data_IF_551746688807
#
_entry.id   IF_551746688807
#
_cell.length_a   1.000
_cell.length_b   1.000
_cell.length_c   1.000
_cell.angle_alpha   90.00
_cell.angle_beta   90.00
_cell.angle_gamma   90.00
#
_symmetry.space_group_name_H-M   'P 1'
#
loop_
_entity.id
_entity.type
_entity.pdbx_description
1 polymer ?
#
# COMPACT_ATOMS: atom_id res chain seq x y z
N UNK A 1 -26.39 21.42 25.75
CA UNK A 1 -25.28 20.31 25.57
C UNK A 1 -24.30 20.41 24.42
N UNK A 2 -23.22 21.00 25.19
CA UNK A 2 -22.93 21.65 23.73
C UNK A 2 -21.80 20.38 23.23
N UNK A 3 -22.08 20.40 21.74
CA UNK A 3 -21.69 19.64 20.54
C UNK A 3 -19.78 19.59 20.70
N UNK A 4 -19.18 18.83 20.90
CA UNK A 4 -18.03 18.83 20.86
C UNK A 4 -17.56 18.84 19.59
N UNK A 5 -16.77 20.17 19.17
CA UNK A 5 -15.71 19.91 18.16
C UNK A 5 -15.03 18.91 18.03
N UNK A 6 -14.94 18.09 17.35
CA UNK A 6 -14.05 17.34 16.27
C UNK A 6 -12.94 18.04 16.43
N UNK A 7 -12.24 17.94 17.26
CA UNK A 7 -10.50 18.84 16.27
C UNK A 7 -10.06 18.05 15.38
N UNK A 8 -10.57 18.67 14.00
CA UNK A 8 -9.23 18.32 13.05
C UNK A 8 -7.72 18.50 13.56
N UNK A 9 -7.60 17.59 14.00
CA UNK A 9 -5.53 17.69 14.32
C UNK A 9 -5.27 17.17 12.64
N UNK A 10 -5.15 17.74 11.87
CA UNK A 10 -4.13 17.53 10.95
C UNK A 10 -2.56 16.71 11.36
N UNK A 11 -2.95 15.45 11.10
CA UNK A 11 -1.67 14.47 11.56
C UNK A 11 -0.76 15.30 11.14
N UNK A 12 0.36 15.47 11.66
CA UNK A 12 2.04 15.75 11.32
C UNK A 12 2.27 14.93 10.16
N UNK A 13 2.41 15.76 9.05
CA UNK A 13 3.29 14.89 7.63
C UNK A 13 3.81 13.44 8.28
N UNK A 14 4.04 12.56 7.34
CA UNK A 14 4.71 11.35 7.39
C UNK A 14 6.44 12.09 7.12
N UNK A 15 7.28 12.29 7.99
CA UNK A 15 8.33 12.60 8.43
C UNK A 15 8.96 12.73 6.71
N UNK A 16 9.61 14.05 5.92
CA UNK A 16 10.16 14.28 4.56
C UNK A 16 11.05 13.15 4.30
N UNK A 17 11.48 12.32 3.08
CA UNK A 17 12.11 11.86 2.90
C UNK A 17 13.63 12.01 3.17
N UNK A 18 14.73 11.46 4.13
CA UNK A 18 15.86 12.53 4.35
C UNK A 18 17.03 11.95 3.68
N UNK A 19 17.27 13.34 2.99
CA UNK A 19 18.28 13.38 1.59
C UNK A 19 19.35 12.92 2.07
N UNK A 20 20.49 12.08 1.08
CA UNK A 20 21.56 12.01 0.24
C UNK A 20 22.80 11.08 1.04
N UNK A 21 21.98 10.01 2.07
CA UNK A 21 23.28 9.01 3.32
C UNK A 21 21.93 7.58 3.14
N UNK A 22 21.14 7.22 2.49
CA UNK A 22 20.71 5.74 2.39
C UNK A 22 20.95 4.86 1.61
N UNK A 23 20.82 3.94 1.75
CA UNK A 23 21.21 2.90 0.67
C UNK A 23 20.75 3.32 -0.68
N UNK A 24 21.21 2.93 -1.77
CA UNK A 24 21.19 2.71 -2.75
C UNK A 24 20.23 1.40 -3.61
N UNK A 25 18.97 1.69 -3.80
CA UNK A 25 18.09 0.43 -3.44
C UNK A 25 18.30 -0.21 -4.76
N UNK A 26 18.32 -1.66 -5.06
CA UNK A 26 18.33 -2.96 -6.42
C UNK A 26 16.81 -3.25 -6.17
N UNK A 27 16.21 -3.43 -7.89
CA UNK A 27 15.65 -3.47 -8.28
C UNK A 27 14.63 -4.80 -8.10
N UNK A 28 13.80 -5.29 -8.11
CA UNK A 28 13.66 -6.76 -7.71
C UNK A 28 12.40 -7.39 -8.35
N UNK A 29 12.29 -7.91 -9.35
CA UNK A 29 10.96 -8.33 -10.21
C UNK A 29 9.78 -8.58 -9.15
N UNK A 30 8.79 -8.35 -9.70
CA UNK A 30 7.29 -8.14 -8.88
C UNK A 30 6.75 -9.56 -8.99
N UNK A 31 6.54 -10.15 -7.92
CA UNK A 31 5.96 -11.75 -7.94
C UNK A 31 4.37 -11.56 -8.45
N UNK A 32 3.80 -12.42 -8.91
CA UNK A 32 2.37 -12.13 -9.95
C UNK A 32 1.61 -13.03 -8.79
N UNK A 33 0.33 -12.86 -8.96
CA UNK A 33 -0.72 -13.64 -8.61
C UNK A 33 -0.73 -15.08 -8.76
N UNK A 34 -1.05 -16.00 -7.65
CA UNK A 34 -0.55 -17.06 -7.75
C UNK A 34 0.42 -17.63 -7.06
N UNK A 35 1.45 -17.03 -6.59
CA UNK A 35 2.30 -17.26 -5.55
C UNK A 35 1.74 -17.20 -4.02
N UNK A 36 1.99 -18.20 -3.67
CA UNK A 36 2.09 -18.38 -1.91
C UNK A 36 1.98 -16.94 -1.26
N UNK A 37 3.60 -16.50 -1.42
CA UNK A 37 3.44 -14.79 -0.97
C UNK A 37 2.62 -13.92 -0.76
N UNK A 38 1.54 -13.82 -1.76
CA UNK A 38 1.16 -12.87 -2.02
C UNK A 38 -0.60 -13.34 -1.30
N UNK A 39 -0.81 -14.37 -0.89
CA UNK A 39 -2.04 -14.75 -0.55
C UNK A 39 -1.77 -15.81 1.09
N UNK A 40 -1.11 -14.70 2.04
CA UNK A 40 -1.18 -15.14 3.76
C UNK A 40 -0.72 -13.93 4.01
N UNK A 41 -1.11 -13.03 5.51
CA UNK A 41 -0.47 -12.51 6.39
C UNK A 41 0.92 -12.28 6.17
N UNK A 42 1.64 -11.07 5.91
CA UNK A 42 2.86 -11.03 5.86
C UNK A 42 3.72 -11.05 7.30
N UNK A 43 4.90 -11.57 8.08
CA UNK A 43 4.90 -11.00 9.37
C UNK A 43 5.14 -10.07 9.61
N UNK A 44 5.49 -9.75 10.93
CA UNK A 44 5.30 -8.52 11.80
C UNK A 44 6.73 -8.07 11.70
N UNK A 45 7.72 -6.55 11.11
CA UNK A 45 8.40 -6.52 11.63
C UNK A 45 9.25 -6.49 13.28
N UNK A 46 10.02 -7.26 13.26
CA UNK A 46 10.79 -6.98 14.63
C UNK A 46 12.08 -6.36 15.06
N UNK A 47 12.62 -6.02 13.76
CA UNK A 47 14.05 -5.69 13.77
C UNK A 47 14.04 -4.45 13.24
N UNK A 48 14.88 -3.53 13.46
CA UNK A 48 14.54 -1.94 13.10
C UNK A 48 16.24 -1.59 12.42
N UNK A 49 16.90 -2.52 11.77
CA UNK A 49 18.48 -2.34 11.54
C UNK A 49 18.99 -1.48 9.88
N UNK A 50 19.97 -2.07 9.66
CA UNK A 50 20.31 -1.82 8.25
C UNK A 50 19.71 -2.74 7.00
N UNK A 51 19.26 -3.66 7.39
CA UNK A 51 18.49 -4.58 6.15
C UNK A 51 16.80 -4.39 6.03
N UNK A 52 16.51 -3.59 6.88
CA UNK A 52 15.33 -2.98 7.18
C UNK A 52 15.11 -1.77 5.89
N UNK A 53 16.67 -0.91 6.37
CA UNK A 53 16.30 0.58 5.50
C UNK A 53 17.36 -0.13 4.04
N UNK A 54 17.42 -1.28 3.41
CA UNK A 54 17.87 -1.43 2.77
C UNK A 54 16.45 -2.11 1.85
N UNK A 55 16.01 -2.95 2.32
CA UNK A 55 14.68 -3.26 1.95
C UNK A 55 13.46 -2.41 1.67
N UNK A 56 13.60 -1.12 2.12
CA UNK A 56 12.91 0.39 2.17
C UNK A 56 13.19 0.63 0.36
N UNK A 57 14.51 0.82 0.55
CA UNK A 57 15.40 1.41 -0.44
C UNK A 57 14.96 0.23 -1.75
N UNK A 58 15.38 -0.88 -1.85
CA UNK A 58 14.63 -1.81 -2.71
C UNK A 58 12.98 -1.47 -3.34
N UNK A 59 12.85 -1.54 -2.11
CA UNK A 59 11.04 -1.74 -2.49
C UNK A 59 10.79 -0.57 -3.68
N UNK A 60 11.36 1.11 -2.65
CA UNK A 60 11.70 2.09 -3.75
C UNK A 60 11.70 1.86 -4.73
N UNK A 61 12.95 1.37 -5.12
CA UNK A 61 13.37 1.31 -6.31
C UNK A 61 12.51 0.32 -7.34
N UNK A 62 12.06 -0.77 -6.52
CA UNK A 62 11.23 -1.85 -7.72
C UNK A 62 9.98 -1.22 -7.59
N UNK A 63 9.39 -0.44 -7.14
CA UNK A 63 8.13 0.84 -7.72
C UNK A 63 8.07 1.27 -8.88
N UNK A 64 9.25 2.16 -8.55
CA UNK A 64 9.52 3.42 -9.45
C UNK A 64 9.80 2.38 -10.84
N UNK A 65 10.47 1.08 -11.00
CA UNK A 65 11.21 0.66 -12.28
C UNK A 65 10.18 0.11 -12.92
N UNK A 66 9.00 -0.25 -12.18
CA UNK A 66 7.45 -0.92 -12.50
C UNK A 66 6.78 0.42 -13.25
N UNK A 67 6.65 1.59 -12.93
CA UNK A 67 6.03 2.73 -13.11
C UNK A 67 4.83 2.50 -11.82
N UNK A 68 4.97 2.06 -10.72
CA UNK A 68 4.01 2.30 -9.54
C UNK A 68 4.14 3.11 -8.55
N UNK A 69 2.83 3.05 -8.30
CA UNK A 69 2.18 4.13 -7.15
C UNK A 69 2.64 4.06 -5.25
N UNK A 70 2.47 2.57 -5.31
CA UNK A 70 2.82 1.44 -4.65
C UNK A 70 3.29 0.19 -4.09
N UNK A 71 3.83 0.17 -3.21
CA UNK A 71 4.37 -1.64 -3.21
C UNK A 71 4.49 -2.18 -2.10
N UNK A 72 3.98 -3.31 -1.58
CA UNK A 72 4.38 -3.83 -0.32
C UNK A 72 5.54 -4.84 -0.72
N UNK A 73 5.84 -5.05 0.54
CA UNK A 73 7.51 -6.24 0.32
C UNK A 73 6.76 -7.38 0.09
N UNK A 74 5.74 -8.31 -0.04
CA UNK A 74 5.45 -9.36 -0.17
C UNK A 74 5.22 -9.57 -2.01
N UNK A 75 4.97 -8.20 -2.69
CA UNK A 75 5.52 -8.34 -4.03
C UNK A 75 6.35 -8.11 -4.67
N UNK A 76 7.49 -8.09 -3.55
CA UNK A 76 8.79 -8.47 -4.08
C UNK A 76 9.56 -9.87 -3.48
N UNK A 77 8.77 -10.75 -3.31
CA UNK A 77 9.60 -11.70 -2.21
C UNK A 77 9.34 -11.83 -0.66
N UNK A 78 9.51 -10.86 -0.36
CA UNK A 78 9.73 -10.54 0.87
C UNK A 78 8.80 -10.94 2.25
N UNK A 79 8.52 -11.34 2.82
CA UNK A 79 7.51 -11.92 4.24
C UNK A 79 8.13 -10.86 4.92
N UNK A 80 7.85 -9.25 5.18
CA UNK A 80 7.63 -8.57 6.24
C UNK A 80 6.48 -7.43 5.80
N UNK A 81 5.88 -7.30 6.95
CA UNK A 81 5.04 -6.34 7.09
C UNK A 81 5.56 -4.76 6.92
N UNK A 82 5.48 -4.13 5.64
CA UNK A 82 5.72 -3.03 5.26
C UNK A 82 5.44 -2.60 3.93
N UNK A 83 5.02 -1.52 3.42
CA UNK A 83 4.96 -0.98 2.15
C UNK A 83 5.45 0.40 1.95
N UNK A 84 5.60 0.98 0.97
CA UNK A 84 5.75 2.27 0.52
C UNK A 84 5.14 2.64 -0.70
N UNK A 85 4.69 4.06 -0.74
CA UNK A 85 3.84 4.67 -1.34
C UNK A 85 4.31 6.18 -1.87
N UNK A 86 3.94 6.13 -3.24
CA UNK A 86 3.91 7.48 -3.53
C UNK A 86 3.17 8.34 -4.55
N UNK A 87 1.74 8.50 -3.95
CA UNK A 87 0.38 8.62 -4.83
C UNK A 87 -0.43 10.25 -4.50
N UNK A 88 -0.72 10.77 -5.45
CA UNK A 88 -1.75 11.79 -5.22
C UNK A 88 -2.92 11.79 -3.97
N UNK A 89 -3.08 12.82 -3.35
CA UNK A 89 -4.66 13.28 -2.66
C UNK A 89 -5.54 13.73 -3.74
N UNK A 90 -6.43 13.92 -2.72
CA UNK A 90 -7.72 14.62 -3.80
C UNK A 90 -7.10 15.75 -4.60
N UNK A 91 -6.42 16.65 -4.03
CA UNK A 91 -6.40 17.86 -4.79
C UNK A 91 -4.78 17.65 -5.82
N UNK A 92 -4.24 17.00 -5.87
CA UNK A 92 -3.41 16.57 -6.41
C UNK A 92 -1.68 16.67 -6.00
N UNK A 93 -1.82 16.98 -4.39
CA UNK A 93 -0.45 17.11 -3.49
C UNK A 93 0.16 15.26 -3.68
N UNK A 94 1.30 15.07 -3.38
CA UNK A 94 1.80 13.81 -3.56
C UNK A 94 2.13 13.34 -2.45
N UNK A 95 1.86 12.34 -1.59
CA UNK A 95 1.27 11.60 -0.44
C UNK A 95 2.67 10.31 -0.76
N UNK A 96 3.98 10.76 -0.24
CA UNK A 96 4.94 9.69 0.03
C UNK A 96 5.07 8.91 1.16
N UNK A 97 5.23 7.78 1.94
CA UNK A 97 5.00 7.60 2.82
C UNK A 97 5.48 5.73 2.65
N UNK A 98 6.70 5.34 3.59
CA UNK A 98 6.73 4.23 4.07
C UNK A 98 6.34 3.72 5.57
N UNK A 99 5.31 2.53 5.76
CA UNK A 99 5.06 2.25 6.78
C UNK A 99 5.44 0.99 7.27
N UNK A 100 5.98 0.75 8.08
CA UNK A 100 5.99 -0.63 9.01
C UNK A 100 4.96 -0.68 10.32
N UNK A 101 4.75 -2.19 9.64
CA UNK A 101 3.94 -2.61 10.94
C UNK A 101 2.21 -1.72 10.72
N UNK A 102 1.80 -1.41 9.29
CA UNK A 102 0.67 -0.64 9.65
C UNK A 102 -0.71 -1.16 10.07
N UNK A 103 -1.15 -0.20 10.55
CA UNK A 103 -2.53 -0.55 11.08
C UNK A 103 -4.08 0.39 10.55
N UNK A 104 -4.91 -0.31 9.53
CA UNK A 104 -5.39 0.34 8.86
C UNK A 104 -7.08 1.43 9.89
N UNK A 105 -7.03 2.47 9.65
CA UNK A 105 -8.23 2.81 10.41
C UNK A 105 -8.82 3.65 9.52
N UNK A 106 -10.66 2.96 9.23
CA UNK A 106 -11.41 3.96 7.72
C UNK A 106 -12.09 4.31 8.92
N UNK A 107 -13.28 5.12 8.41
CA UNK A 107 -14.14 5.90 9.32
C UNK A 107 -15.66 5.04 9.59
N UNK A 108 -16.07 5.16 10.51
CA UNK A 108 -16.98 4.42 10.73
C UNK A 108 -18.60 4.15 9.61
N UNK A 109 -18.94 5.42 9.70
CA UNK A 109 -18.88 5.99 7.98
C UNK A 109 -18.54 6.31 6.85
N UNK A 110 -18.00 5.50 6.81
CA UNK A 110 -16.96 5.91 5.51
C UNK A 110 -17.59 6.46 4.21
N UNK A 111 -17.74 7.47 3.57
CA UNK A 111 -17.96 7.75 1.96
C UNK A 111 -17.19 6.52 0.99
N UNK A 112 -17.80 5.52 0.51
CA UNK A 112 -17.19 4.53 -0.73
C UNK A 112 -17.17 5.29 -1.63
N UNK A 113 -15.78 5.02 -2.42
CA UNK A 113 -15.27 4.92 -3.82
C UNK A 113 -14.91 4.25 -4.68
N UNK A 114 -15.59 4.11 -6.07
CA UNK A 114 -15.55 3.20 -6.92
C UNK A 114 -13.92 3.68 -7.37
N UNK A 115 -12.88 3.08 -7.76
CA UNK A 115 -11.60 3.50 -8.41
C UNK A 115 -11.46 2.49 -9.63
N UNK A 116 -11.06 2.56 -10.81
CA UNK A 116 -10.14 1.56 -11.14
C UNK A 116 -9.24 1.14 -10.97
N UNK A 117 -8.72 0.25 -10.04
CA UNK A 117 -7.59 -0.84 -9.33
C UNK A 117 -7.08 -1.26 -10.35
N UNK A 118 -5.43 -0.86 -10.20
CA UNK A 118 -4.60 -2.10 -11.05
C UNK A 118 -3.43 -2.29 -9.91
N UNK A 119 -2.83 -3.77 -10.26
CA UNK A 119 -1.60 -3.88 -9.52
C UNK A 119 -0.04 -4.50 -10.42
N UNK A 120 0.57 -4.11 -9.42
CA UNK A 120 2.10 -4.71 -10.33
C UNK A 120 2.16 -6.06 -10.06
N UNK A 121 1.03 -6.87 -9.39
CA UNK A 121 1.19 -8.37 -9.42
C UNK A 121 -0.02 -9.37 -10.19
N UNK A 122 -0.72 -8.07 -10.50
CA UNK A 122 -1.41 -8.57 -11.83
C UNK A 122 -1.49 -7.90 -13.16
N UNK A 123 -0.38 -8.27 -13.78
CA UNK A 123 -0.19 -7.01 -14.86
C UNK A 123 -0.78 -6.77 -16.19
N UNK A 124 -1.22 -5.38 -16.10
CA UNK A 124 -1.74 -4.50 -17.93
C UNK A 124 -3.38 -4.57 -17.44
N UNK A 125 -3.79 -5.19 -16.19
CA UNK A 125 -5.35 -5.30 -15.75
C UNK A 125 -5.75 -4.22 -14.96
N UNK A 126 -6.72 -3.79 -15.24
CA UNK A 126 -7.47 -2.77 -13.86
C UNK A 126 -8.89 -3.21 -13.98
N UNK A 127 -9.70 -3.05 -12.84
CA UNK A 127 -10.99 -3.21 -12.24
C UNK A 127 -11.53 -2.37 -11.70
N UNK A 128 -12.97 -1.74 -11.60
CA UNK A 128 -13.58 -1.03 -10.78
C UNK A 128 -13.10 -1.93 -9.16
N UNK A 129 -12.69 -0.94 -8.15
CA UNK A 129 -13.03 -1.46 -6.34
C UNK A 129 -13.58 -0.46 -5.81
N UNK A 130 -14.30 -1.01 -5.32
CA UNK A 130 -14.93 -0.08 -4.24
C UNK A 130 -13.80 -0.23 -2.78
N UNK A 131 -13.62 1.53 -2.43
CA UNK A 131 -12.90 1.49 -1.10
C UNK A 131 -14.01 2.66 -0.59
N UNK A 132 -13.27 3.06 1.20
CA UNK A 132 -13.70 4.24 1.67
C UNK A 132 -12.80 5.39 0.55
N UNK A 133 -13.52 6.43 1.04
CA UNK A 133 -12.81 7.53 0.13
C UNK A 133 -11.50 8.19 0.80
N UNK A 134 -11.47 7.78 1.88
CA UNK A 134 -10.35 8.29 3.17
C UNK A 134 -9.98 7.10 3.70
N UNK A 135 -8.73 7.33 4.05
CA UNK A 135 -8.03 6.28 5.21
C UNK A 135 -6.79 6.90 6.35
N UNK A 136 -6.83 6.44 7.22
CA UNK A 136 -5.86 6.55 7.91
C UNK A 136 -5.11 5.39 8.35
N UNK A 137 -3.27 5.49 8.49
CA UNK A 137 -2.70 4.25 8.77
C UNK A 137 -1.49 5.23 9.89
N UNK A 138 -1.99 3.94 10.28
CA UNK A 138 -0.45 4.52 11.29
C UNK A 138 0.07 3.28 11.49
N UNK A 139 1.38 3.41 11.93
CA UNK A 139 2.90 2.25 12.07
C UNK A 139 4.09 3.24 12.99
N UNK A 140 4.78 2.29 12.10
CA UNK A 140 6.56 2.90 12.21
C UNK A 140 6.81 3.40 10.77
N UNK A 141 7.97 4.20 10.79
CA UNK A 141 9.05 4.04 9.68
C UNK A 141 9.88 2.83 10.11
N UNK A 142 10.89 3.13 8.81
CA UNK A 142 12.15 2.13 9.10
C UNK A 142 13.37 2.24 10.48
N UNK A 143 13.50 3.27 10.73
CA UNK A 143 13.46 3.68 12.88
C UNK A 143 12.77 3.19 13.60
N UNK A 144 12.34 3.30 12.88
CA UNK A 144 10.93 2.27 14.60
C UNK A 144 10.46 3.49 14.72
N UNK A 145 10.11 5.10 14.33
CA UNK A 145 9.49 6.29 14.63
C UNK A 145 8.21 6.31 14.70
N UNK A 146 7.26 6.42 15.34
CA UNK A 146 5.94 6.63 15.10
C UNK A 146 5.20 7.52 13.71
N UNK A 147 4.77 7.09 12.69
CA UNK A 147 4.13 7.28 11.64
C UNK A 147 2.65 7.18 11.61
N UNK A 148 1.69 8.24 11.14
CA UNK A 148 0.49 8.45 10.98
C UNK A 148 0.49 9.12 9.18
N UNK A 149 -0.01 7.92 8.38
CA UNK A 149 -0.90 8.77 7.11
C UNK A 149 -2.69 9.16 6.75
N UNK A 150 -2.72 10.12 6.86
CA UNK A 150 -4.04 10.26 6.77
C UNK A 150 -4.37 11.35 5.57
N UNK A 151 -5.23 10.84 4.33
CA UNK A 151 -5.35 11.25 3.42
C UNK A 151 -6.93 10.77 2.67
N UNK A 152 -7.13 11.32 1.29
CA UNK A 152 -7.79 11.15 0.93
C UNK A 152 -7.49 10.50 -1.08
N UNK A 153 -8.29 10.68 -1.70
CA UNK A 153 -8.32 10.41 -3.14
C UNK A 153 -7.49 9.64 -3.46
N UNK A 154 -6.56 9.28 -4.30
CA UNK A 154 -6.06 7.77 -4.79
C UNK A 154 -5.11 7.20 -3.65
N UNK A 155 -4.03 8.68 -3.30
CA UNK A 155 -3.55 7.98 -2.08
C UNK A 155 -4.38 7.07 -0.81
N UNK A 156 -5.73 7.16 -0.52
CA UNK A 156 -6.41 6.64 0.56
C UNK A 156 -6.49 5.29 -0.49
N UNK A 157 -7.38 5.34 -1.52
CA UNK A 157 -6.79 3.79 -2.31
C UNK A 157 -5.68 3.09 -1.85
N UNK A 158 -5.22 3.80 -2.49
CA UNK A 158 -3.37 2.86 -2.29
C UNK A 158 -3.28 2.43 -0.54
N UNK A 159 -3.32 3.52 -0.03
CA UNK A 159 -3.27 2.83 1.61
C UNK A 159 -3.96 1.78 2.04
N UNK A 160 -5.18 1.57 1.83
CA UNK A 160 -5.96 0.26 1.66
C UNK A 160 -5.52 -0.58 0.97
N UNK A 161 -4.98 -0.45 -0.18
CA UNK A 161 -4.89 -1.46 -0.91
C UNK A 161 -3.45 -2.06 -0.70
N UNK A 162 -2.54 -1.49 -0.46
CA UNK A 162 -0.75 -2.10 0.07
C UNK A 162 -1.14 -2.59 1.45
N UNK A 163 -2.01 -2.39 2.64
CA UNK A 163 -2.35 -2.84 3.66
C UNK A 163 -3.01 -4.22 3.33
N UNK A 164 -3.94 -4.55 1.71
CA UNK A 164 -4.44 -5.56 1.99
C UNK A 164 -3.96 -6.89 1.52
N UNK A 165 -2.82 -6.41 0.64
CA UNK A 165 -1.55 -6.74 0.60
C UNK A 165 -0.64 -7.41 0.92
N UNK A 166 -0.62 -6.65 2.50
CA UNK A 166 0.27 -7.27 3.55
C UNK A 166 -0.86 -8.26 4.65
N UNK A 167 -1.83 -8.05 4.01
CA UNK A 167 -2.99 -9.52 5.02
C UNK A 167 -2.76 -10.57 4.11
N UNK A 168 -2.32 -10.45 3.04
CA UNK A 168 -2.42 -11.66 1.82
C UNK A 168 -3.72 -11.47 0.77
N UNK A 169 -4.25 -10.44 0.51
CA UNK A 169 -5.30 -9.95 -0.31
C UNK A 169 -4.70 -8.71 -1.66
N UNK A 170 -5.34 -10.06 -2.73
CA UNK A 170 -5.23 -8.60 -3.55
C UNK A 170 -6.49 -8.07 -4.16
N UNK A 171 -6.62 -6.64 -5.06
CA UNK A 171 -7.85 -6.15 -5.49
C UNK A 171 -8.83 -7.64 -6.03
N UNK A 172 -8.29 -7.78 -7.01
CA UNK A 172 -8.77 -8.81 -7.87
C UNK A 172 -9.40 -9.60 -6.51
N UNK A 173 -9.58 -10.06 -5.31
CA UNK A 173 -10.16 -10.87 -4.49
C UNK A 173 -11.53 -9.94 -3.82
N UNK A 174 -11.50 -8.71 -4.43
CA UNK A 174 -12.52 -7.88 -3.68
C UNK A 174 -13.88 -8.21 -5.37
N UNK A 175 -13.73 -8.73 -6.69
CA UNK A 175 -14.04 -8.70 -7.28
C UNK A 175 -15.14 -10.00 -7.25
N UNK A 176 -16.29 -9.43 -8.01
CA UNK A 176 -17.38 -10.73 -8.04
C UNK A 176 -16.42 -12.03 -9.32
N UNK A 177 -16.81 -13.65 -8.99
CA UNK A 177 -16.01 -14.67 -9.56
C UNK A 177 -16.08 -14.47 -11.02
N UNK A 178 -16.40 -13.93 -11.85
CA UNK A 178 -17.15 -14.01 -12.78
C UNK A 178 -16.25 -12.86 -13.27
N UNK A 179 -15.57 -11.79 -13.21
CA UNK A 179 -15.10 -10.61 -12.91
C UNK A 179 -13.53 -10.67 -12.47
N UNK A 180 -13.25 -11.43 -11.78
CA UNK A 180 -12.12 -11.89 -11.17
C UNK A 180 -11.66 -12.58 -12.16
N UNK A 181 -12.23 -14.03 -12.92
CA UNK A 181 -11.68 -15.20 -13.51
C UNK A 181 -11.14 -13.78 -14.81
N UNK A 182 -11.98 -13.38 -15.25
CA UNK A 182 -11.78 -12.29 -16.86
C UNK A 182 -10.68 -11.68 -16.73
N UNK A 183 -10.77 -11.06 -15.66
CA UNK A 183 -9.29 -9.77 -15.20
C UNK A 183 -8.23 -11.27 -15.05
N UNK A 184 -8.39 -12.30 -14.13
CA UNK A 184 -6.66 -13.17 -14.47
C UNK A 184 -6.70 -13.34 -15.30
N UNK A 185 -7.23 -13.82 -16.41
CA UNK A 185 -7.05 -14.94 -17.51
C UNK A 185 -6.47 -13.51 -18.87
N UNK A 186 -7.01 -12.11 -18.54
CA UNK A 186 -6.93 -11.14 -19.51
C UNK A 186 -5.10 -10.84 -19.09
N UNK A 187 -5.17 -10.96 -17.67
CA UNK A 187 -3.56 -10.43 -17.30
C UNK A 187 -2.32 -11.51 -17.47
N UNK A 188 -2.99 -13.34 -18.71
CA UNK A 188 -2.08 -14.25 -18.68
C UNK A 188 -2.12 -15.00 -17.05
N UNK A 189 -2.69 -14.82 -16.11
CA UNK A 189 -2.91 -15.90 -15.20
C UNK A 189 -4.03 -16.93 -14.58
N UNK A 190 -3.55 -17.90 -13.73
CA UNK A 190 -4.71 -18.28 -14.06
C UNK A 190 -5.97 -18.73 -13.01
N UNK A 191 -7.17 -18.34 -13.57
CA UNK A 191 -8.16 -18.25 -13.05
C UNK A 191 -8.61 -18.77 -11.50
N UNK A 192 -9.12 -18.51 -10.57
CA UNK A 192 -9.18 -19.07 -9.18
C UNK A 192 -10.82 -18.34 -8.43
#
# INVERSE_FOLDING_TARGET
MPSGEIEDTAGAPAPAPRDGDGPVGVVHPVVRDGDPVLHRPCAPVTVFDDALRQLEADMVASMYAADGVGLAANQIGVDARIFVMDCPDARGNRVVATVVNPVLKLPLLARRVTEDEGCLSVPGETAPVERAATAVVTGVDVFGEPVRVSTDGVAAVCLQHETDHLDGTLYVDRLDAPTRAAVLTAAGLAPR
#
